data_IF_878523579676
#
_entry.id   IF_878523579676
#
_cell.length_a   1.000
_cell.length_b   1.000
_cell.length_c   1.000
_cell.angle_alpha   90.00
_cell.angle_beta   90.00
_cell.angle_gamma   90.00
#
_symmetry.space_group_name_H-M   'P 1'
#
loop_
_entity.id
_entity.type
_entity.pdbx_description
1 polymer ?
#
# COMPACT_ATOMS: atom_id res chain seq x y z
N UNK A 1 -40.22 34.08 -27.38
CA UNK A 1 -38.50 33.76 -27.23
C UNK A 1 -37.09 33.35 -26.33
N UNK A 2 -37.55 33.78 -25.15
CA UNK A 2 -36.58 33.83 -24.33
C UNK A 2 -36.43 31.94 -23.46
N UNK A 3 -37.46 31.51 -23.61
CA UNK A 3 -37.62 30.85 -23.03
C UNK A 3 -36.94 29.56 -22.78
N UNK A 4 -36.28 29.55 -24.44
CA UNK A 4 -35.86 28.50 -25.39
C UNK A 4 -33.90 28.63 -25.35
N UNK A 5 -33.47 29.97 -24.83
CA UNK A 5 -32.77 30.22 -24.97
C UNK A 5 -32.03 30.44 -23.61
N UNK A 6 -32.67 30.06 -22.70
CA UNK A 6 -32.18 29.94 -21.22
C UNK A 6 -32.09 28.25 -21.02
N UNK A 7 -32.76 27.30 -21.47
CA UNK A 7 -32.83 26.30 -21.69
C UNK A 7 -31.54 25.60 -21.88
N UNK A 8 -31.56 26.25 -23.25
CA UNK A 8 -29.61 25.99 -23.89
C UNK A 8 -28.70 26.22 -22.79
N UNK A 9 -28.55 27.29 -22.71
CA UNK A 9 -27.90 28.33 -21.59
C UNK A 9 -27.32 26.73 -20.31
N UNK A 10 -28.46 26.94 -19.57
CA UNK A 10 -28.82 26.13 -18.42
C UNK A 10 -28.07 24.78 -18.76
N UNK A 11 -28.47 24.04 -20.17
CA UNK A 11 -27.42 22.59 -20.37
C UNK A 11 -26.14 22.89 -20.89
N UNK A 12 -26.14 23.73 -21.02
CA UNK A 12 -24.31 24.34 -21.40
C UNK A 12 -23.85 24.16 -20.26
N UNK A 13 -24.40 24.92 -19.35
CA UNK A 13 -23.53 25.23 -17.88
C UNK A 13 -23.87 23.79 -16.99
N UNK A 14 -24.51 23.10 -17.52
CA UNK A 14 -24.50 21.48 -16.31
C UNK A 14 -23.79 20.58 -17.15
N UNK A 15 -23.88 20.73 -18.44
CA UNK A 15 -22.52 19.80 -19.05
C UNK A 15 -21.18 20.18 -18.88
N UNK A 16 -21.19 21.70 -18.94
CA UNK A 16 -19.50 21.85 -18.16
C UNK A 16 -18.93 22.07 -17.18
N UNK A 17 -20.21 22.26 -15.66
CA UNK A 17 -20.35 21.76 -14.45
C UNK A 17 -19.93 19.67 -14.62
N UNK A 18 -20.73 19.53 -15.02
CA UNK A 18 -20.67 18.02 -15.21
C UNK A 18 -18.92 17.55 -15.60
N UNK A 19 -18.69 18.02 -16.80
CA UNK A 19 -17.08 17.92 -16.76
C UNK A 19 -15.95 18.00 -16.27
N UNK A 20 -16.19 19.34 -15.49
CA UNK A 20 -15.42 19.95 -14.59
C UNK A 20 -15.24 18.83 -13.13
N UNK A 21 -16.50 18.10 -12.53
CA UNK A 21 -16.83 17.52 -11.83
C UNK A 21 -15.74 15.71 -11.97
N UNK A 22 -16.01 15.43 -13.14
CA UNK A 22 -15.18 14.12 -13.96
C UNK A 22 -13.50 14.54 -13.75
N UNK A 23 -13.35 15.65 -14.40
CA UNK A 23 -11.67 15.99 -14.07
C UNK A 23 -11.52 15.81 -13.26
N UNK A 24 -11.98 16.67 -12.16
CA UNK A 24 -11.28 17.06 -10.57
C UNK A 24 -11.49 15.74 -10.06
N UNK A 25 -12.36 14.96 -9.55
CA UNK A 25 -12.40 13.26 -9.21
C UNK A 25 -11.48 12.55 -9.97
N UNK A 26 -11.01 12.50 -11.31
CA UNK A 26 -10.23 11.76 -11.81
C UNK A 26 -8.50 12.39 -11.89
N UNK A 27 -8.56 13.88 -11.44
CA UNK A 27 -7.22 14.19 -10.99
C UNK A 27 -6.53 13.79 -9.59
N UNK A 28 -7.88 14.19 -8.60
CA UNK A 28 -7.79 13.99 -6.91
C UNK A 28 -7.38 12.83 -6.73
N UNK A 29 -7.93 11.35 -7.82
CA UNK A 29 -7.35 9.86 -7.02
C UNK A 29 -6.37 9.74 -7.97
N UNK A 30 -6.07 10.14 -8.97
CA UNK A 30 -4.28 10.30 -9.89
C UNK A 30 -3.80 10.82 -8.57
N UNK A 31 -3.49 11.91 -8.11
CA UNK A 31 -2.46 12.68 -7.10
C UNK A 31 -2.33 11.90 -6.32
N UNK A 32 -3.63 10.98 -6.04
CA UNK A 32 -3.57 10.47 -4.44
C UNK A 32 -2.25 9.29 -4.93
N UNK A 33 -2.91 8.25 -5.62
CA UNK A 33 -2.02 6.76 -6.59
C UNK A 33 -0.51 7.64 -6.99
N UNK A 34 -0.83 8.85 -7.26
CA UNK A 34 1.01 9.33 -8.05
C UNK A 34 1.86 9.34 -6.09
N UNK A 35 1.03 10.08 -5.54
CA UNK A 35 1.67 10.13 -4.07
C UNK A 35 1.61 9.03 -2.98
N UNK A 36 1.00 8.02 -3.38
CA UNK A 36 1.06 6.46 -2.73
C UNK A 36 2.43 5.61 -3.17
N UNK A 37 2.39 5.64 -4.52
CA UNK A 37 3.35 5.17 -5.18
C UNK A 37 5.24 5.98 -5.08
N UNK A 38 4.59 7.61 -4.84
CA UNK A 38 6.10 7.87 -4.62
C UNK A 38 6.79 7.66 -3.00
N UNK A 39 5.57 7.38 -2.14
CA UNK A 39 6.02 6.65 -1.23
C UNK A 39 6.98 5.31 -0.65
N UNK A 40 6.01 4.91 -1.43
CA UNK A 40 5.78 3.52 -1.91
C UNK A 40 7.85 3.15 -2.35
N UNK A 41 8.03 4.10 -3.01
CA UNK A 41 9.41 3.91 -4.44
C UNK A 41 10.61 4.31 -2.90
N UNK A 42 10.29 5.87 -2.24
CA UNK A 42 11.00 6.42 -1.41
C UNK A 42 11.57 5.45 -0.05
N UNK A 43 10.04 4.92 0.28
CA UNK A 43 10.55 3.62 1.29
C UNK A 43 10.99 2.28 0.70
N UNK A 44 10.48 1.47 -0.23
CA UNK A 44 11.75 0.91 -1.23
C UNK A 44 13.31 1.03 -1.40
N UNK A 45 13.62 2.02 -1.27
CA UNK A 45 15.08 3.02 -1.33
C UNK A 45 15.54 2.28 -0.59
N UNK A 46 14.93 3.01 0.54
CA UNK A 46 15.42 2.85 1.72
C UNK A 46 15.68 1.72 2.45
N UNK A 47 14.65 1.01 2.82
CA UNK A 47 14.71 -0.09 2.68
C UNK A 47 16.07 -1.43 2.10
N UNK A 48 16.28 -0.83 0.50
CA UNK A 48 17.27 -1.68 -0.14
C UNK A 48 18.58 -1.02 0.09
N UNK A 49 18.60 0.23 0.76
CA UNK A 49 20.16 0.66 0.63
C UNK A 49 21.08 0.88 1.50
N UNK A 50 20.53 -0.38 2.50
CA UNK A 50 21.41 -0.20 4.11
C UNK A 50 22.11 -1.45 3.50
N UNK A 51 23.65 -1.09 2.86
CA UNK A 51 24.74 -1.96 3.26
C UNK A 51 24.67 -3.46 2.30
N UNK A 52 25.75 -3.98 1.76
CA UNK A 52 26.01 -5.50 1.10
C UNK A 52 25.78 -6.42 2.19
N UNK A 53 24.83 -7.29 1.62
CA UNK A 53 24.42 -9.13 2.77
C UNK A 53 25.08 -10.01 2.17
N UNK A 54 26.08 -10.48 2.74
CA UNK A 54 26.84 -11.51 2.29
C UNK A 54 26.06 -12.61 3.26
N UNK A 55 24.98 -13.18 3.25
CA UNK A 55 24.57 -14.32 3.77
C UNK A 55 23.64 -15.00 3.12
N UNK A 56 23.48 -16.23 3.68
CA UNK A 56 22.34 -17.35 2.99
C UNK A 56 20.85 -16.55 3.07
N UNK A 57 20.36 -16.95 1.87
CA UNK A 57 19.32 -15.98 1.01
C UNK A 57 18.14 -15.92 2.09
N UNK A 58 17.62 -16.68 3.31
CA UNK A 58 16.78 -17.27 4.28
C UNK A 58 17.00 -16.26 5.43
N UNK A 59 18.44 -16.14 5.88
CA UNK A 59 18.45 -15.32 7.23
C UNK A 59 18.72 -13.70 6.63
N UNK A 60 18.95 -13.46 5.04
CA UNK A 60 19.16 -12.58 4.99
C UNK A 60 17.00 -11.85 4.83
N UNK A 61 16.71 -12.95 4.86
CA UNK A 61 15.21 -11.99 4.58
C UNK A 61 14.39 -11.94 5.84
N UNK A 62 15.09 -12.55 6.82
CA UNK A 62 14.59 -12.72 8.00
C UNK A 62 14.81 -11.36 8.87
N UNK A 63 16.37 -10.84 8.29
CA UNK A 63 17.24 -9.27 8.53
C UNK A 63 16.09 -8.12 8.21
N UNK A 64 15.89 -8.52 6.83
CA UNK A 64 14.66 -7.32 5.82
C UNK A 64 13.46 -7.42 6.61
N UNK A 65 13.31 -8.32 6.80
CA UNK A 65 12.10 -8.36 8.01
C UNK A 65 12.31 -7.89 8.97
N UNK A 66 12.82 -7.68 9.94
CA UNK A 66 13.06 -6.92 11.10
C UNK A 66 13.70 -5.04 10.26
N UNK A 67 13.77 -4.93 9.66
CA UNK A 67 14.45 -4.06 9.00
C UNK A 67 13.07 -2.91 8.76
N UNK A 68 12.20 -3.94 7.78
CA UNK A 68 10.93 -3.41 7.37
C UNK A 68 10.34 -2.74 8.73
N UNK A 69 9.99 -3.67 9.74
CA UNK A 69 9.53 -3.82 10.74
C UNK A 69 9.83 -2.11 11.70
N UNK A 70 11.00 -2.64 11.96
CA UNK A 70 11.62 -0.87 12.11
C UNK A 70 11.61 0.39 12.07
N UNK A 71 11.21 0.11 10.44
CA UNK A 71 11.14 1.96 9.63
C UNK A 71 9.88 2.37 9.68
N UNK A 72 9.17 3.64 9.75
CA UNK A 72 7.81 3.82 10.03
C UNK A 72 7.13 3.42 8.85
N UNK A 73 5.45 2.92 8.97
CA UNK A 73 4.98 2.51 8.11
C UNK A 73 4.97 4.09 6.99
N UNK A 74 4.77 3.67 5.91
CA UNK A 74 3.98 4.83 4.95
C UNK A 74 2.74 5.06 5.14
N UNK A 75 2.45 6.51 4.82
CA UNK A 75 0.69 7.11 5.21
C UNK A 75 0.46 6.66 3.60
N UNK A 76 0.06 5.80 3.12
CA UNK A 76 -0.64 5.01 2.09
C UNK A 76 -2.04 5.39 2.27
N UNK A 77 -2.76 5.94 1.30
CA UNK A 77 -3.94 6.60 1.34
C UNK A 77 -5.41 5.61 0.42
N UNK A 78 -6.37 5.92 0.39
CA UNK A 78 -7.49 5.57 -0.24
C UNK A 78 -8.38 6.70 -0.28
N UNK A 79 -8.32 7.51 0.33
CA UNK A 79 -9.27 8.36 1.01
C UNK A 79 -10.37 9.27 -0.14
N UNK A 80 -9.34 9.85 -1.28
CA UNK A 80 -10.19 10.46 -2.57
C UNK A 80 -10.59 9.34 -2.87
N UNK A 81 -10.16 7.92 -2.97
CA UNK A 81 -11.01 7.01 -4.07
C UNK A 81 -12.17 6.66 -3.12
N UNK A 82 -12.46 6.67 -1.78
CA UNK A 82 -13.58 6.38 -1.05
C UNK A 82 -14.50 7.37 -0.81
N UNK A 83 -14.25 8.60 -0.98
CA UNK A 83 -14.83 9.68 -0.41
C UNK A 83 -15.41 10.22 -2.12
N UNK A 84 -14.97 9.52 -3.48
CA UNK A 84 -15.68 9.56 -4.28
C UNK A 84 -16.39 8.73 -5.27
N UNK A 85 -16.60 7.81 -3.94
CA UNK A 85 -17.61 6.20 -4.26
C UNK A 85 -18.31 6.44 -5.39
N UNK A 86 -19.27 7.45 -5.09
CA UNK A 86 -20.27 7.79 -5.88
C UNK A 86 -20.62 8.15 -7.08
N UNK A 87 -19.11 9.02 -7.76
CA UNK A 87 -19.20 9.18 -8.70
C UNK A 87 -18.00 8.66 -9.63
N UNK A 88 -17.74 7.24 -9.30
CA UNK A 88 -16.75 6.54 -10.01
C UNK A 88 -17.45 5.93 -11.16
N UNK A 89 -18.66 5.47 -10.86
CA UNK A 89 -19.18 5.09 -12.50
C UNK A 89 -19.80 5.67 -13.52
N UNK A 90 -19.36 7.24 -13.44
CA UNK A 90 -19.85 8.32 -14.08
C UNK A 90 -18.10 8.86 -14.48
N UNK A 91 -17.23 8.60 -13.58
CA UNK A 91 -16.32 9.42 -13.96
C UNK A 91 -15.00 8.71 -14.95
N UNK A 92 -15.12 7.02 -14.35
CA UNK A 92 -14.34 5.85 -14.76
C UNK A 92 -15.23 4.94 -15.61
N UNK A 93 -14.52 3.95 -16.25
CA UNK A 93 -14.64 2.83 -17.22
C UNK A 93 -14.12 1.89 -16.13
N UNK A 94 -15.33 0.54 -16.58
CA UNK A 94 -15.25 -0.15 -15.34
C UNK A 94 -13.58 -0.88 -15.10
N UNK A 95 -13.05 -1.08 -16.55
CA UNK A 95 -11.19 -1.64 -16.07
C UNK A 95 -10.77 -0.71 -15.32
N UNK A 96 -10.63 1.04 -15.80
CA UNK A 96 -10.21 1.67 -14.79
C UNK A 96 -10.38 1.27 -13.22
N UNK A 97 -11.99 1.31 -13.02
CA UNK A 97 -12.16 1.63 -11.94
C UNK A 97 -11.67 -0.02 -11.55
N UNK A 98 -11.45 -1.46 -11.95
CA UNK A 98 -10.64 -2.36 -11.05
C UNK A 98 -9.67 -2.10 -11.24
N UNK A 99 -8.69 -1.54 -12.21
CA UNK A 99 -7.66 -1.06 -11.45
C UNK A 99 -7.13 -0.69 -10.28
N UNK A 100 -7.89 0.44 -10.11
CA UNK A 100 -7.38 1.55 -8.71
C UNK A 100 -8.14 0.49 -7.42
N UNK A 101 -9.22 -0.36 -7.95
CA UNK A 101 -9.33 -0.71 -7.24
C UNK A 101 -8.12 -2.29 -6.22
N UNK A 102 -7.83 -2.69 -7.84
CA UNK A 102 -6.58 -3.98 -7.22
C UNK A 102 -5.34 -3.06 -6.76
N UNK A 103 -4.94 -2.10 -7.04
CA UNK A 103 -4.03 -1.12 -6.74
C UNK A 103 -4.00 -0.61 -5.28
N UNK A 104 -5.21 -0.86 -4.66
CA UNK A 104 -5.47 0.04 -3.61
C UNK A 104 -5.69 -1.55 -2.52
N UNK A 105 -6.13 -2.25 -3.30
CA UNK A 105 -6.14 -3.64 -2.55
C UNK A 105 -4.44 -4.20 -2.37
N UNK A 106 -3.77 -3.80 -3.27
CA UNK A 106 -2.47 -4.45 -2.95
C UNK A 106 -2.01 -3.21 -1.71
N UNK A 107 -2.28 -2.10 -2.02
CA UNK A 107 -1.50 -1.34 -0.63
C UNK A 107 -1.84 -1.97 0.80
N UNK A 108 -3.17 -1.98 1.17
CA UNK A 108 -3.77 -2.74 2.23
C UNK A 108 -2.98 -4.52 2.58
N UNK A 109 -3.02 -4.99 1.61
CA UNK A 109 -2.21 -6.01 1.31
C UNK A 109 -0.59 -5.83 2.37
N UNK A 110 0.09 -4.87 1.55
CA UNK A 110 1.03 -4.42 2.18
C UNK A 110 1.31 -3.80 3.65
N UNK A 111 0.09 -3.51 4.06
CA UNK A 111 -0.02 -3.00 5.19
C UNK A 111 -0.47 -4.34 6.77
N UNK A 112 -1.37 -4.95 5.76
CA UNK A 112 -1.54 -6.22 6.37
C UNK A 112 -0.29 -6.92 7.05
N UNK A 113 0.34 -7.35 6.20
CA UNK A 113 1.95 -7.80 5.94
C UNK A 113 2.75 -7.46 7.26
N UNK A 114 2.83 -6.17 7.18
CA UNK A 114 3.84 -4.92 7.98
C UNK A 114 3.14 -5.51 9.56
N UNK A 115 1.73 -5.32 9.66
CA UNK A 115 1.12 -5.58 10.94
C UNK A 115 1.33 -7.13 11.40
N UNK A 116 1.34 -7.86 10.29
CA UNK A 116 1.34 -9.40 10.86
C UNK A 116 3.08 -9.31 11.54
N UNK A 117 4.51 -8.81 11.02
CA UNK A 117 5.09 -8.78 11.53
C UNK A 117 5.77 -7.86 12.47
N UNK A 118 4.87 -6.97 12.57
CA UNK A 118 5.03 -6.91 14.25
C UNK A 118 4.55 -7.19 15.37
N UNK A 119 3.52 -7.87 14.77
CA UNK A 119 2.47 -8.94 15.63
C UNK A 119 3.82 -10.21 16.16
N UNK A 120 4.10 -10.38 14.86
CA UNK A 120 4.91 -11.48 15.54
C UNK A 120 6.15 -11.20 16.09
N UNK A 121 6.91 -10.28 15.91
CA UNK A 121 8.08 -9.56 16.84
C UNK A 121 7.57 -9.07 18.34
N UNK A 122 6.69 -8.91 18.13
CA UNK A 122 6.18 -8.74 19.54
C UNK A 122 5.69 -9.30 21.13
N UNK A 123 5.38 -10.62 19.87
CA UNK A 123 4.91 -12.13 20.54
C UNK A 123 5.91 -13.16 20.94
N UNK A 124 6.53 -12.92 20.12
CA UNK A 124 7.99 -13.37 20.38
C UNK A 124 9.02 -12.42 21.34
N UNK A 125 9.25 -11.73 21.67
CA UNK A 125 9.87 -10.55 22.37
C UNK A 125 8.79 -10.69 23.69
N UNK A 126 7.41 -10.55 23.92
CA UNK A 126 6.90 -10.60 25.20
C UNK A 126 7.49 -12.59 25.85
N UNK A 127 6.82 -13.37 24.94
CA UNK A 127 7.83 -14.81 25.26
C UNK A 127 8.57 -14.73 25.80
N UNK A 128 10.02 -14.34 24.99
CA UNK A 128 11.07 -14.93 25.54
C UNK A 128 11.40 -13.63 26.75
N UNK A 129 10.53 -12.62 27.17
CA UNK A 129 10.78 -11.94 28.03
C UNK A 129 10.44 -12.48 29.48
N UNK A 130 9.00 -12.97 29.44
CA UNK A 130 8.03 -13.61 30.36
C UNK A 130 9.08 -14.91 31.08
N UNK A 131 9.93 -15.37 30.19
CA UNK A 131 10.49 -16.59 30.69
C UNK A 131 12.06 -15.85 30.84
N UNK A 132 12.63 -15.38 30.56
CA UNK A 132 13.58 -14.44 30.97
C UNK A 132 13.81 -14.08 33.01
N UNK A 133 12.83 -13.44 33.70
CA UNK A 133 12.03 -13.18 34.72
C UNK A 133 12.15 -14.20 35.40
N UNK A 134 12.00 -15.72 35.01
CA UNK A 134 11.44 -16.58 36.03
C UNK A 134 12.76 -17.14 36.87
N UNK A 135 13.91 -16.61 36.40
CA UNK A 135 15.00 -17.60 36.93
C UNK A 135 15.53 -18.78 36.48
N UNK A 136 15.02 -19.14 35.26
CA UNK A 136 15.29 -20.68 35.08
C UNK A 136 16.74 -20.37 34.04
N UNK A 137 17.61 -21.16 33.74
CA UNK A 137 18.68 -21.51 32.66
C UNK A 137 18.12 -21.05 31.12
N UNK A 138 18.45 -19.80 30.72
CA UNK A 138 18.15 -19.37 29.00
C UNK A 138 18.23 -20.28 28.80
N UNK A 139 19.39 -21.49 28.94
CA UNK A 139 20.01 -22.22 27.72
C UNK A 139 18.56 -23.29 27.21
N UNK A 140 17.75 -23.82 28.08
CA UNK A 140 16.99 -24.98 28.64
C UNK A 140 15.63 -24.52 28.09
N UNK A 141 15.01 -23.16 27.74
CA UNK A 141 13.75 -23.05 27.14
C UNK A 141 13.67 -22.73 26.07
N UNK A 142 12.39 -23.39 25.48
CA UNK A 142 11.94 -23.40 23.66
C UNK A 142 11.69 -22.05 23.29
N UNK A 143 13.14 -21.01 22.54
CA UNK A 143 12.28 -19.71 22.22
C UNK A 143 11.44 -19.99 21.35
N UNK A 144 10.01 -18.39 21.62
CA UNK A 144 9.52 -18.77 20.20
C UNK A 144 10.15 -18.67 18.96
N UNK A 145 10.15 -18.91 17.98
CA UNK A 145 11.15 -19.04 16.43
C UNK A 145 9.95 -18.79 15.36
N UNK A 146 8.87 -18.08 15.77
CA UNK A 146 7.85 -18.02 14.64
C UNK A 146 7.99 -16.81 13.79
N UNK A 147 8.69 -15.73 14.32
CA UNK A 147 9.46 -14.74 13.17
C UNK A 147 9.72 -15.59 12.31
N UNK A 148 10.94 -16.21 12.91
CA UNK A 148 12.00 -17.03 11.74
C UNK A 148 11.40 -17.57 10.97
N UNK A 149 9.90 -18.19 11.11
CA UNK A 149 9.63 -19.26 10.58
C UNK A 149 8.96 -18.52 9.06
N UNK A 150 8.23 -18.34 9.65
CA UNK A 150 6.83 -17.17 9.16
C UNK A 150 7.53 -15.83 8.09
N UNK A 151 8.94 -14.81 8.49
CA UNK A 151 8.65 -13.50 8.03
C UNK A 151 9.84 -13.94 6.91
N UNK A 152 10.03 -15.16 6.01
CA UNK A 152 10.91 -15.06 4.88
C UNK A 152 9.55 -15.55 4.07
N UNK A 153 8.89 -15.91 4.47
CA UNK A 153 7.73 -16.24 3.14
C UNK A 153 6.63 -14.16 3.18
N UNK A 154 6.60 -13.70 4.53
CA UNK A 154 5.70 -12.59 4.50
C UNK A 154 7.09 -11.66 3.60
N UNK A 155 8.05 -11.81 3.46
CA UNK A 155 8.76 -11.02 3.12
C UNK A 155 8.81 -11.29 1.58
N UNK A 156 9.10 -12.37 0.85
CA UNK A 156 8.50 -12.90 -0.21
C UNK A 156 7.35 -12.07 -0.87
N UNK A 157 6.26 -12.15 -0.08
CA UNK A 157 5.04 -11.79 -0.81
C UNK A 157 5.12 -10.06 -0.50
N UNK A 158 5.65 -9.30 0.16
CA UNK A 158 5.81 -8.28 0.56
C UNK A 158 6.75 -7.49 -0.70
N UNK A 159 7.86 -7.99 -0.83
CA UNK A 159 8.63 -7.69 -1.86
C UNK A 159 7.78 -7.97 -3.59
N UNK A 160 7.25 -9.20 -3.49
CA UNK A 160 6.25 -9.22 -4.39
C UNK A 160 5.00 -8.38 -4.91
N UNK A 161 4.53 -7.94 -4.43
CA UNK A 161 3.28 -6.91 -4.12
C UNK A 161 4.40 -5.41 -4.52
N UNK A 162 5.14 -5.06 -3.40
CA UNK A 162 5.98 -3.73 -3.70
C UNK A 162 6.26 -3.44 -5.46
N UNK A 163 7.20 -4.90 -5.68
CA UNK A 163 7.90 -4.97 -7.20
C UNK A 163 6.68 -4.49 -8.15
N UNK A 164 5.91 -5.17 -8.11
CA UNK A 164 4.90 -4.98 -8.99
C UNK A 164 3.86 -3.75 -9.26
N UNK A 165 3.68 -3.13 -8.23
CA UNK A 165 3.18 -1.89 -7.60
C UNK A 165 4.00 -0.84 -7.83
N UNK A 166 5.34 -0.71 -8.07
CA UNK A 166 6.53 0.26 -8.55
C UNK A 166 6.43 0.06 -10.05
N UNK A 167 6.61 -0.96 -10.93
CA UNK A 167 6.27 -1.27 -12.03
C UNK A 167 5.62 -1.01 -12.61
N UNK A 168 4.06 -1.46 -12.40
CA UNK A 168 2.95 -1.08 -12.88
C UNK A 168 2.17 0.31 -12.79
N UNK A 169 2.93 0.93 -11.66
CA UNK A 169 2.88 2.76 -11.94
C UNK A 169 1.52 2.97 -11.11
N UNK A 170 1.27 4.27 -11.65
CA UNK A 170 -0.48 4.56 -11.37
C UNK A 170 -1.52 3.64 -12.41
N UNK A 171 -2.08 3.49 -11.70
CA UNK A 171 -2.91 2.48 -12.41
C UNK A 171 -3.76 3.76 -13.86
N UNK A 172 -4.30 4.90 -13.46
CA UNK A 172 -4.67 5.90 -14.33
C UNK A 172 -3.86 6.18 -15.31
N UNK A 173 -2.61 6.51 -15.23
CA UNK A 173 -1.67 6.79 -16.07
C UNK A 173 -1.69 5.43 -17.38
N UNK A 174 -2.49 4.78 -16.93
CA UNK A 174 -1.91 3.30 -17.67
C UNK A 174 -2.90 3.55 -19.33
N UNK A 175 -2.34 4.65 -19.91
CA UNK A 175 -3.01 5.16 -21.10
C UNK A 175 -2.59 6.10 -21.85
N UNK A 176 -2.01 5.54 -22.75
CA UNK A 176 -1.84 5.83 -24.84
C UNK A 176 -0.98 4.85 -25.07
N UNK A 177 -1.55 3.88 -25.80
CA UNK A 177 -1.18 2.91 -26.52
C UNK A 177 -2.87 2.87 -27.33
#
# INVERSE_FOLDING_TARGET
MGLVSSEISNLRRHKRSKRSKINSTRTLISLENERNIDLLKDFWYKLNNSEEYETENDELKIDLAHKLIKMPEPSWNNDMWSKQASFLPITFIDKEIIAVSSFNHCLDALKSIYTKLIDLDTKDREYNSTYASSGAKLSTLPRSNRFKEEAPSLWDEFEKITVSLIENGNPLNKRKK
#
